data_IF_891982104930
#
_entry.id   IF_891982104930
#
_cell.length_a   1.000
_cell.length_b   1.000
_cell.length_c   1.000
_cell.angle_alpha   90.00
_cell.angle_beta   90.00
_cell.angle_gamma   90.00
#
_symmetry.space_group_name_H-M   'P 1'
#
loop_
_entity.id
_entity.type
_entity.pdbx_description
1 polymer ?
#
# COMPACT_ATOMS: atom_id res chain seq x y z
N UNK A 1 3.88 10.11 -4.85
CA UNK A 1 3.47 9.55 -6.15
C UNK A 1 2.02 10.82 -5.81
N UNK A 2 2.07 12.46 -6.13
CA UNK A 2 1.30 13.15 -6.69
C UNK A 2 0.19 12.61 -8.02
N UNK A 3 -1.02 12.66 -7.44
CA UNK A 3 -1.89 12.78 -8.71
C UNK A 3 -2.52 13.63 -9.18
N UNK A 4 -2.38 14.20 -10.26
CA UNK A 4 -2.99 15.46 -10.53
C UNK A 4 -4.85 15.41 -10.45
N UNK A 5 -5.05 16.66 -10.23
CA UNK A 5 -6.94 16.85 -9.84
C UNK A 5 -7.41 15.73 -8.92
N UNK A 6 -6.50 15.15 -7.90
CA UNK A 6 -6.77 14.24 -6.86
C UNK A 6 -6.19 14.53 -5.22
N UNK A 7 -6.11 15.96 -5.69
CA UNK A 7 -5.05 16.75 -3.85
C UNK A 7 -5.63 17.94 -3.39
N UNK A 8 -5.39 18.01 -2.30
CA UNK A 8 -6.06 18.97 -1.16
C UNK A 8 -5.79 20.18 -1.45
N UNK A 9 -4.23 20.40 -2.09
CA UNK A 9 -3.07 21.49 -2.66
C UNK A 9 -2.42 20.75 -3.62
N UNK A 10 -1.72 21.83 -3.84
CA UNK A 10 -0.65 22.09 -5.00
C UNK A 10 1.16 21.76 -4.33
N UNK A 11 0.72 22.07 -3.06
CA UNK A 11 2.43 21.92 -2.22
C UNK A 11 2.17 20.28 -2.10
N UNK A 12 3.66 19.61 -2.40
CA UNK A 12 3.56 18.40 -2.24
C UNK A 12 4.30 18.20 -0.76
N UNK A 13 4.38 17.56 0.50
CA UNK A 13 5.19 17.20 1.60
C UNK A 13 5.38 15.99 1.89
N UNK A 14 6.40 15.63 2.14
CA UNK A 14 6.72 13.79 2.44
C UNK A 14 8.04 13.37 2.07
N UNK A 15 8.41 12.92 3.73
CA UNK A 15 9.60 12.42 3.63
C UNK A 15 10.43 11.46 2.74
N UNK A 16 9.65 11.29 1.91
CA UNK A 16 10.07 10.25 0.71
C UNK A 16 9.09 10.63 -0.49
N UNK A 17 9.46 11.14 -1.66
CA UNK A 17 8.42 11.48 -2.86
C UNK A 17 8.97 10.28 -3.84
N UNK A 18 7.76 10.18 -4.78
CA UNK A 18 7.71 9.48 -5.61
C UNK A 18 6.75 10.20 -7.05
N UNK A 19 7.26 9.63 -7.97
CA UNK A 19 6.92 10.94 -8.62
C UNK A 19 5.73 10.11 -9.75
N UNK A 20 5.90 8.47 -9.88
CA UNK A 20 5.10 7.93 -10.43
C UNK A 20 4.05 6.22 -9.32
N UNK A 21 3.61 5.89 -10.25
CA UNK A 21 2.81 5.14 -9.40
C UNK A 21 3.60 3.32 -8.78
N UNK A 22 4.42 3.67 -10.20
CA UNK A 22 5.12 2.27 -10.30
C UNK A 22 6.24 2.32 -9.01
N UNK A 23 7.27 4.01 -9.22
CA UNK A 23 8.00 4.03 -8.36
C UNK A 23 7.65 4.18 -6.84
N UNK A 24 6.01 4.17 -6.81
CA UNK A 24 5.45 3.69 -5.35
C UNK A 24 5.44 2.64 -4.73
N UNK A 25 4.89 2.04 -5.76
CA UNK A 25 4.56 0.29 -5.75
C UNK A 25 6.10 -0.21 -5.56
N UNK A 26 6.95 0.07 -6.04
CA UNK A 26 8.28 -0.23 -5.71
C UNK A 26 9.04 -0.16 -4.11
N UNK A 27 8.79 1.36 -4.08
CA UNK A 27 9.50 1.67 -2.69
C UNK A 27 8.62 0.58 -1.47
N UNK A 28 7.44 0.28 -2.01
CA UNK A 28 6.20 -0.06 -0.73
C UNK A 28 6.85 -1.52 -0.67
N UNK A 29 7.13 -2.11 -1.91
CA UNK A 29 7.82 -3.48 -1.88
C UNK A 29 8.82 -3.74 -1.45
N UNK A 30 9.58 -2.93 -1.65
CA UNK A 30 11.20 -2.90 -0.73
C UNK A 30 11.06 -2.40 0.50
N UNK A 31 10.26 -1.82 0.94
CA UNK A 31 10.10 -1.40 2.27
C UNK A 31 9.29 -3.22 2.69
N UNK A 32 8.68 -3.54 2.40
CA UNK A 32 7.67 -4.59 3.12
C UNK A 32 8.75 -6.04 2.93
N UNK A 33 9.89 -6.15 2.06
CA UNK A 33 10.61 -7.22 2.16
C UNK A 33 11.89 -7.02 2.47
N UNK A 34 12.43 -6.11 2.77
CA UNK A 34 13.50 -5.46 3.80
C UNK A 34 13.33 -5.43 5.07
N UNK A 35 12.14 -4.37 5.64
CA UNK A 35 11.58 -4.21 6.77
C UNK A 35 10.91 -5.26 7.64
N UNK A 36 9.71 -6.17 7.00
CA UNK A 36 8.97 -6.61 7.85
C UNK A 36 9.33 -8.38 7.16
N UNK A 37 9.69 -9.07 6.01
CA UNK A 37 9.15 -10.22 6.09
C UNK A 37 10.74 -10.64 6.56
N UNK A 38 11.77 -10.26 6.99
CA UNK A 38 12.68 -10.96 7.94
C UNK A 38 12.47 -10.70 9.35
N UNK A 39 11.25 -10.05 9.55
CA UNK A 39 10.55 -10.07 11.36
C UNK A 39 9.35 -10.97 11.32
N UNK A 40 9.54 -11.95 10.12
CA UNK A 40 8.22 -13.02 10.12
C UNK A 40 8.83 -14.46 10.94
N UNK A 41 10.29 -14.49 10.91
CA UNK A 41 10.88 -15.79 11.41
C UNK A 41 11.13 -14.65 12.79
N UNK A 42 11.25 -13.87 13.32
CA UNK A 42 11.34 -13.52 14.85
C UNK A 42 9.90 -13.51 15.40
N UNK A 43 8.62 -13.85 14.92
CA UNK A 43 7.21 -13.63 15.11
C UNK A 43 6.59 -12.84 15.23
N UNK A 44 6.63 -11.95 13.64
CA UNK A 44 5.44 -11.15 13.49
C UNK A 44 4.56 -11.27 12.77
N UNK A 45 3.44 -10.85 13.55
CA UNK A 45 2.08 -11.63 12.99
C UNK A 45 1.09 -10.92 12.34
N UNK A 46 1.71 -9.28 12.12
CA UNK A 46 0.87 -8.72 11.23
C UNK A 46 1.88 -7.03 11.14
N UNK A 47 1.19 -6.37 10.82
CA UNK A 47 1.85 -4.75 10.47
C UNK A 47 0.60 -4.36 10.04
N UNK A 48 1.12 -2.92 10.01
CA UNK A 48 -0.13 -1.75 9.57
C UNK A 48 0.66 -0.25 9.05
N UNK A 49 0.20 -0.38 8.25
CA UNK A 49 0.26 0.82 7.05
C UNK A 49 -1.01 1.61 7.47
N UNK A 50 -0.11 2.81 8.00
CA UNK A 50 -0.79 4.09 8.75
C UNK A 50 -1.53 4.93 8.17
N UNK A 51 -1.29 4.73 6.60
CA UNK A 51 -1.35 5.77 5.79
C UNK A 51 -2.60 5.54 4.58
N UNK A 52 -3.62 5.63 4.70
CA UNK A 52 -4.51 4.67 3.74
C UNK A 52 -4.98 5.92 2.56
N UNK A 53 -4.74 6.78 2.90
CA UNK A 53 -5.14 8.08 2.11
C UNK A 53 -3.89 9.17 2.07
N UNK A 54 -4.06 9.55 0.81
CA UNK A 54 -3.50 11.23 0.61
C UNK A 54 -4.03 12.20 1.87
N UNK A 55 -3.21 12.66 2.73
CA UNK A 55 -3.35 14.03 3.84
C UNK A 55 -3.16 14.95 3.20
N UNK A 56 -3.66 16.48 3.07
CA UNK A 56 -3.10 17.43 2.67
C UNK A 56 -2.05 17.65 1.54
N UNK A 57 -0.88 18.11 2.24
CA UNK A 57 0.35 18.02 1.71
C UNK A 57 1.04 16.23 1.56
N UNK A 58 0.12 15.59 1.79
CA UNK A 58 1.24 14.18 2.27
C UNK A 58 0.81 13.28 1.05
N UNK A 59 1.66 12.86 0.09
CA UNK A 59 0.76 12.14 -0.95
C UNK A 59 1.79 10.47 -0.88
N UNK A 60 1.64 10.06 0.32
CA UNK A 60 2.15 9.21 0.21
C UNK A 60 1.38 7.66 0.53
N UNK A 61 -0.09 7.81 0.36
CA UNK A 61 -1.10 7.10 0.54
C UNK A 61 -1.19 6.16 -0.25
N UNK A 62 -1.84 4.85 -0.08
CA UNK A 62 -2.38 3.92 -0.50
C UNK A 62 -3.28 4.14 -2.02
N UNK A 63 -4.40 5.50 -1.44
CA UNK A 63 -5.39 5.89 -2.02
C UNK A 63 -4.67 7.25 -2.26
N UNK A 64 -5.90 7.92 -3.35
CA UNK A 64 -5.49 9.20 -3.35
C UNK A 64 -6.33 9.97 -2.01
N UNK A 65 -6.33 12.00 -2.24
CA UNK A 65 -7.42 12.23 -1.01
C UNK A 65 -8.42 12.27 -0.75
N UNK A 66 -8.87 12.36 -2.18
CA UNK A 66 -10.65 11.84 -2.69
C UNK A 66 -11.02 10.79 -2.18
N UNK A 67 -10.18 9.71 -2.45
CA UNK A 67 -10.08 8.27 -2.55
C UNK A 67 -10.88 7.45 -3.49
N UNK A 68 -10.61 8.27 -4.45
CA UNK A 68 -11.06 8.04 -5.94
C UNK A 68 -10.15 7.35 -6.79
N UNK A 69 -9.08 7.07 -6.51
CA UNK A 69 -7.86 6.36 -7.18
C UNK A 69 -6.58 5.47 -6.09
N UNK A 70 -6.78 4.38 -6.58
CA UNK A 70 -5.62 3.60 -5.91
C UNK A 70 -4.03 3.65 -6.81
N UNK A 71 -3.43 4.21 -5.47
CA UNK A 71 -2.08 4.61 -6.00
C UNK A 71 -0.94 3.12 -6.18
N UNK A 72 -0.94 2.35 -5.39
CA UNK A 72 -0.23 0.87 -4.91
C UNK A 72 -0.92 0.02 -5.99
N UNK A 73 0.28 -0.48 -6.78
CA UNK A 73 -0.03 -1.34 -7.94
C UNK A 73 0.32 -2.84 -7.50
N UNK A 74 -0.16 -3.71 -7.46
CA UNK A 74 0.33 -4.88 -6.58
C UNK A 74 0.64 -5.93 -7.71
N UNK A 75 2.14 -6.67 -7.20
CA UNK A 75 1.79 -7.79 -8.34
C UNK A 75 1.26 -8.54 -8.41
N UNK A 76 1.14 -9.38 -10.07
CA UNK A 76 -0.70 -9.82 -9.80
C UNK A 76 -0.12 -11.40 -9.12
N UNK A 77 1.12 -11.73 -8.51
CA UNK A 77 1.63 -12.88 -7.91
C UNK A 77 0.72 -12.77 -6.64
N UNK A 78 0.72 -11.71 -5.87
CA UNK A 78 0.31 -11.37 -4.37
C UNK A 78 -1.50 -11.49 -4.41
N UNK A 79 -2.06 -10.90 -5.81
CA UNK A 79 -3.43 -10.86 -5.66
C UNK A 79 -3.85 -12.30 -5.89
N UNK A 80 -3.21 -13.14 -6.74
CA UNK A 80 -3.45 -14.95 -6.22
C UNK A 80 -2.94 -15.39 -5.00
N UNK A 81 -2.36 -14.75 -4.33
CA UNK A 81 -2.49 -15.67 -2.65
C UNK A 81 -3.41 -15.00 -1.85
N UNK A 82 -3.87 -13.93 -1.90
CA UNK A 82 -5.21 -13.47 -1.51
C UNK A 82 -6.53 -14.18 -1.88
N UNK A 83 -6.64 -14.61 -3.02
CA UNK A 83 -7.80 -15.52 -3.93
C UNK A 83 -7.95 -16.47 -3.13
N UNK A 84 -6.73 -17.22 -2.84
CA UNK A 84 -6.64 -18.18 -2.35
C UNK A 84 -7.28 -18.07 -0.67
N UNK A 85 -6.44 -17.58 -0.19
CA UNK A 85 -6.91 -17.71 1.43
C UNK A 85 -8.55 -17.14 1.73
N UNK A 86 -8.84 -16.01 0.84
CA UNK A 86 -10.41 -15.44 1.08
C UNK A 86 -11.48 -16.72 0.59
N UNK A 87 -10.59 -17.69 -0.18
CA UNK A 87 -11.49 -19.32 -0.54
C UNK A 87 -11.13 -19.77 0.08
N UNK A 88 -10.08 -19.95 1.42
CA UNK A 88 -10.45 -21.20 2.42
C UNK A 88 -11.11 -21.05 3.58
N UNK A 89 -11.67 -19.76 3.70
CA UNK A 89 -12.43 -19.19 5.11
C UNK A 89 -13.95 -19.44 4.61
N UNK A 90 -14.07 -19.84 3.70
CA UNK A 90 -15.88 -20.05 3.30
C UNK A 90 -16.54 -21.66 4.08
N UNK A 91 -15.86 -21.96 4.39
CA UNK A 91 -16.25 -23.72 4.79
C UNK A 91 -16.65 -23.14 6.69
N UNK A 92 -17.79 -23.15 7.24
CA UNK A 92 -17.86 -23.52 8.55
C UNK A 92 -17.95 -24.66 9.13
N UNK A 93 -17.13 -24.71 10.29
CA UNK A 93 -17.45 -26.18 10.89
C UNK A 93 -18.51 -26.37 11.41
N UNK A 94 -18.76 -27.13 10.74
CA UNK A 94 -19.92 -27.93 11.85
C UNK A 94 -19.78 -28.75 13.29
#
# INVERSE_FOLDING_TARGET
CHIDGHSSVERIFGYKRYETKEEFSKAYDTLIKEALLPLREQGLSGAVYTQVSDIEEEVNGILTYDRKVVKLQLPETLKESRSKEESSESQPSE
#
